data_IF_570425838193
#
_entry.id   IF_570425838193
#
_cell.length_a   1.000
_cell.length_b   1.000
_cell.length_c   1.000
_cell.angle_alpha   90.00
_cell.angle_beta   90.00
_cell.angle_gamma   90.00
#
_symmetry.space_group_name_H-M   'P 1'
#
loop_
_entity.id
_entity.type
_entity.pdbx_description
1 polymer ?
#
# COMPACT_ATOMS: atom_id res chain seq x y z
N UNK A 1 14.01 7.01 10.76
CA UNK A 1 13.16 6.55 11.10
C UNK A 1 11.61 6.27 10.00
N UNK A 2 11.63 4.82 10.11
CA UNK A 2 10.43 4.10 9.34
C UNK A 2 9.15 4.29 9.17
N UNK A 3 9.28 5.65 8.31
CA UNK A 3 7.35 5.99 8.66
C UNK A 3 6.67 4.81 7.37
N UNK A 4 5.88 4.37 8.46
CA UNK A 4 4.33 3.89 7.29
C UNK A 4 3.19 4.90 6.53
N UNK A 5 3.52 5.17 5.49
CA UNK A 5 2.19 5.92 5.17
C UNK A 5 0.99 5.33 4.66
N UNK A 6 -0.14 6.23 4.78
CA UNK A 6 -1.61 5.19 4.66
C UNK A 6 -2.02 6.66 2.86
N UNK A 7 -2.07 5.72 2.25
CA UNK A 7 -2.50 6.11 0.81
C UNK A 7 -3.69 5.98 0.67
N UNK A 8 -4.84 6.78 0.63
CA UNK A 8 -6.36 6.24 -0.14
C UNK A 8 -6.17 6.51 -1.67
N UNK A 9 -6.44 5.25 -2.18
CA UNK A 9 -6.13 5.24 -3.43
C UNK A 9 -7.49 6.21 -3.69
N UNK A 10 -7.29 7.08 -4.97
CA UNK A 10 -8.03 8.00 -5.86
C UNK A 10 -8.13 8.04 -7.21
N UNK A 11 -6.56 8.05 -7.74
CA UNK A 11 -6.48 8.16 -9.36
C UNK A 11 -4.53 8.02 -9.06
N UNK A 12 -4.24 7.56 -10.11
CA UNK A 12 -2.82 7.95 -10.40
C UNK A 12 -2.06 9.43 -9.91
N UNK A 13 -2.78 10.05 -10.06
CA UNK A 13 -1.74 11.66 -9.87
C UNK A 13 -1.85 11.98 -8.41
N UNK A 14 -2.72 11.22 -7.69
CA UNK A 14 -2.69 11.36 -6.32
C UNK A 14 -1.40 10.67 -5.86
N UNK A 15 -1.35 9.33 -6.44
CA UNK A 15 -0.62 8.73 -6.01
C UNK A 15 1.16 9.05 -6.57
N UNK A 16 1.50 9.88 -7.87
CA UNK A 16 2.66 10.51 -7.87
C UNK A 16 2.60 11.13 -6.65
N UNK A 17 1.90 12.40 -6.77
CA UNK A 17 1.98 13.63 -5.62
C UNK A 17 2.45 12.92 -4.25
N UNK A 18 1.84 11.65 -3.88
CA UNK A 18 2.45 10.98 -2.59
C UNK A 18 3.96 10.71 -2.37
N UNK A 19 4.08 9.99 -3.54
CA UNK A 19 5.08 9.54 -3.78
C UNK A 19 6.20 10.57 -3.70
N UNK A 20 6.56 11.60 -4.09
CA UNK A 20 7.13 12.84 -3.94
C UNK A 20 7.32 13.04 -2.38
N UNK A 21 6.84 12.55 -1.05
CA UNK A 21 6.59 13.26 -0.10
C UNK A 21 7.32 11.67 0.83
N UNK A 22 7.90 10.82 0.09
CA UNK A 22 8.48 9.89 0.98
C UNK A 22 10.00 9.59 1.03
N UNK A 23 10.74 9.45 1.40
CA UNK A 23 11.94 9.09 2.15
C UNK A 23 12.18 7.35 1.49
N UNK A 24 13.69 6.87 1.51
CA UNK A 24 13.91 5.88 0.84
C UNK A 24 13.76 4.71 1.91
N UNK A 25 14.27 5.27 2.99
CA UNK A 25 13.67 4.26 4.13
C UNK A 25 11.87 3.83 4.90
N UNK A 26 11.31 4.81 4.07
CA UNK A 26 9.75 5.24 4.64
C UNK A 26 9.39 3.81 3.93
N UNK A 27 7.92 3.34 4.20
CA UNK A 27 6.93 2.07 3.57
C UNK A 27 5.60 2.99 2.95
N UNK A 28 4.91 2.35 2.47
CA UNK A 28 3.54 3.11 1.97
C UNK A 28 2.76 1.96 1.90
N UNK A 29 1.26 2.31 2.11
CA UNK A 29 -0.21 1.45 1.73
C UNK A 29 -0.74 1.81 1.62
N UNK A 30 -1.35 1.45 -0.27
CA UNK A 30 -1.68 2.08 -0.90
C UNK A 30 -3.70 1.04 -0.61
N UNK A 31 -4.58 1.72 -0.44
CA UNK A 31 -5.57 1.09 0.22
C UNK A 31 -7.11 1.55 -0.50
N UNK A 32 -7.91 0.99 -0.92
CA UNK A 32 -8.66 1.63 -1.35
C UNK A 32 -9.51 0.25 -2.32
N UNK A 33 -10.60 1.05 -3.14
CA UNK A 33 -11.23 -0.23 -4.07
C UNK A 33 -10.29 0.45 -5.69
N UNK A 34 -9.78 -1.06 -6.21
CA UNK A 34 -9.46 -0.77 -7.73
C UNK A 34 -9.67 -2.15 -8.68
N UNK A 35 -9.82 -1.62 -9.49
CA UNK A 35 -10.28 -2.22 -10.73
C UNK A 35 -8.68 -3.18 -11.55
N UNK A 36 -8.75 -3.94 -11.79
CA UNK A 36 -7.28 -4.87 -12.72
C UNK A 36 -6.71 -3.73 -13.40
N UNK A 37 -7.14 -2.84 -14.03
CA UNK A 37 -6.05 -2.33 -15.15
C UNK A 37 -5.79 -1.20 -14.03
N UNK A 38 -6.39 -0.41 -12.92
CA UNK A 38 -5.93 -0.02 -12.02
C UNK A 38 -4.34 -0.56 -11.03
N UNK A 39 -4.70 -1.44 -10.66
CA UNK A 39 -3.92 -2.23 -10.24
C UNK A 39 -2.29 -2.59 -11.06
N UNK A 40 -2.72 -2.27 -12.48
CA UNK A 40 -1.54 -2.86 -13.09
C UNK A 40 -0.61 -1.58 -13.37
N UNK A 41 -1.24 -0.59 -13.35
CA UNK A 41 -1.05 1.12 -13.46
C UNK A 41 0.08 1.30 -12.16
N UNK A 42 -0.79 0.94 -10.79
CA UNK A 42 -0.04 1.39 -9.99
C UNK A 42 1.41 0.67 -10.03
N UNK A 43 1.49 -0.91 -9.96
CA UNK A 43 2.24 -1.88 -10.52
C UNK A 43 3.36 -1.32 -11.16
N UNK A 44 3.15 -0.69 -12.40
CA UNK A 44 3.88 -0.02 -13.43
C UNK A 44 4.46 1.00 -12.76
N UNK A 45 4.23 1.86 -12.08
CA UNK A 45 4.57 3.14 -11.45
C UNK A 45 5.44 3.10 -10.23
N UNK A 46 5.13 1.81 -9.31
CA UNK A 46 5.85 1.18 -8.15
C UNK A 46 6.92 0.58 -8.55
N UNK A 47 7.35 0.17 -9.84
CA UNK A 47 8.55 -0.47 -10.21
C UNK A 47 9.50 0.40 -10.04
N UNK A 48 9.44 1.87 -10.67
CA UNK A 48 10.56 2.52 -10.63
C UNK A 48 10.96 3.06 -9.33
N UNK A 49 10.52 2.71 -7.90
CA UNK A 49 10.58 3.48 -6.83
C UNK A 49 10.72 2.18 -5.90
N UNK A 50 12.30 2.20 -5.16
CA UNK A 50 12.74 1.49 -4.37
C UNK A 50 12.30 1.28 -3.02
N UNK A 51 11.26 2.14 -2.69
CA UNK A 51 10.79 1.77 -1.10
C UNK A 51 9.52 0.77 -1.42
N UNK A 52 10.01 0.54 -0.02
CA UNK A 52 8.68 -0.90 -0.22
C UNK A 52 7.06 -0.77 0.33
N UNK A 53 6.47 -1.20 -0.32
CA UNK A 53 5.20 -0.88 -0.65
C UNK A 53 4.40 -1.75 -0.81
N UNK A 54 3.23 -1.63 -0.84
CA UNK A 54 2.09 -2.76 -0.09
C UNK A 54 0.62 -2.22 -0.69
N UNK A 55 -0.31 -3.09 -1.49
CA UNK A 55 -1.51 -2.65 -2.20
C UNK A 55 -2.69 -3.48 -1.04
N UNK A 56 -4.03 -2.62 -0.26
CA UNK A 56 -4.81 -3.24 0.62
C UNK A 56 -6.69 -3.05 -0.21
N UNK A 57 -6.68 -3.85 -1.01
CA UNK A 57 -7.81 -3.51 -1.72
C UNK A 57 -9.01 -3.84 -0.34
N UNK A 58 -10.02 -2.71 -0.71
CA UNK A 58 -11.34 -2.42 0.36
C UNK A 58 -12.18 -3.40 0.04
N UNK A 59 -12.33 -4.37 -1.05
CA UNK A 59 -13.66 -5.52 -1.12
C UNK A 59 -12.70 -7.03 -0.06
N UNK A 60 -13.26 -7.19 0.88
CA UNK A 60 -12.79 -8.22 1.46
C UNK A 60 -12.87 -9.41 0.56
N UNK A 61 -11.90 -9.71 -0.16
CA UNK A 61 -11.60 -10.75 -0.69
C UNK A 61 -11.18 -11.70 0.37
N UNK A 62 -11.94 -12.80 1.07
CA UNK A 62 -11.02 -13.60 1.45
C UNK A 62 -10.33 -14.61 1.25
N UNK A 63 -9.76 -14.45 -0.10
CA UNK A 63 -8.58 -15.26 -1.13
C UNK A 63 -7.14 -14.22 -1.48
N UNK A 64 -7.26 -13.01 -0.62
CA UNK A 64 -6.44 -12.30 -0.96
C UNK A 64 -4.90 -13.09 -0.59
N UNK A 65 -4.42 -14.45 0.02
CA UNK A 65 -3.68 -15.11 0.00
C UNK A 65 -3.57 -15.67 -1.19
N UNK A 66 -4.43 -15.93 -2.17
CA UNK A 66 -3.79 -17.08 -3.28
C UNK A 66 -3.91 -16.00 -4.38
N UNK A 67 -4.51 -14.68 -4.60
CA UNK A 67 -3.88 -13.62 -5.34
C UNK A 67 -2.31 -13.86 -5.55
N UNK A 68 -2.17 -14.29 -6.77
CA UNK A 68 -0.54 -13.97 -7.53
C UNK A 68 0.22 -12.68 -7.18
N UNK A 69 -0.14 -11.90 -6.37
CA UNK A 69 0.60 -10.61 -6.78
C UNK A 69 1.50 -10.61 -5.61
N UNK A 70 2.68 -10.25 -5.44
CA UNK A 70 3.82 -10.37 -4.02
C UNK A 70 3.37 -9.08 -3.31
N UNK A 71 2.69 -7.57 -3.94
CA UNK A 71 2.50 -6.92 -3.08
C UNK A 71 0.83 -6.17 -2.73
N UNK A 72 -0.13 -7.52 -2.81
CA UNK A 72 -0.98 -7.39 -2.22
C UNK A 72 -0.70 -7.73 -0.64
N UNK A 73 -1.23 -7.59 0.60
CA UNK A 73 -1.52 -8.13 1.54
C UNK A 73 -2.37 -8.13 1.98
N UNK A 74 -2.92 -9.50 3.17
CA UNK A 74 -3.77 -9.49 3.77
C UNK A 74 -3.93 -9.18 5.27
N UNK A 75 -4.79 -9.30 5.93
CA UNK A 75 -5.11 -8.31 7.18
C UNK A 75 -3.88 -9.10 7.96
N UNK A 76 -3.42 -9.82 8.39
CA UNK A 76 -2.48 -10.77 9.12
C UNK A 76 -1.14 -9.66 8.85
N UNK A 77 -0.89 -9.32 7.35
CA UNK A 77 0.31 -8.59 7.28
C UNK A 77 0.27 -7.32 6.92
N UNK A 78 -0.87 -6.98 6.92
CA UNK A 78 -1.65 -4.86 7.35
C UNK A 78 -1.05 -4.97 8.97
N UNK A 79 -1.56 -6.12 9.90
CA UNK A 79 -1.12 -5.87 11.37
C UNK A 79 0.25 -5.86 11.54
N UNK A 80 1.20 -6.79 10.96
CA UNK A 80 2.64 -6.96 11.14
C UNK A 80 3.18 -5.51 10.76
N UNK A 81 2.51 -5.20 9.87
CA UNK A 81 3.43 -3.32 9.03
C UNK A 81 3.55 -2.62 10.44
N UNK A 82 1.84 -2.44 10.87
CA UNK A 82 1.52 -1.32 12.27
C UNK A 82 2.53 -1.45 13.26
N UNK A 83 2.87 -2.77 13.22
CA UNK A 83 3.87 -3.13 14.45
C UNK A 83 5.21 -2.62 14.34
N UNK A 84 5.47 -3.61 12.80
CA UNK A 84 6.74 -3.03 12.29
C UNK A 84 7.56 -1.30 12.30
N UNK A 85 6.49 -0.67 12.17
CA UNK A 85 6.47 0.76 11.77
C UNK A 85 6.49 1.33 12.99
N UNK A 86 6.25 0.68 14.42
CA UNK A 86 5.53 1.46 15.47
C UNK A 86 5.04 2.68 15.34
N UNK A 87 3.46 2.19 14.13
CA UNK A 87 2.76 3.11 13.83
C UNK A 87 1.67 3.08 14.84
N UNK A 88 1.77 3.58 15.72
CA UNK A 88 0.90 3.81 16.51
C UNK A 88 -0.26 4.70 16.37
N UNK A 89 -1.23 4.61 16.33
CA UNK A 89 -2.58 5.00 15.40
C UNK A 89 -3.47 4.70 16.54
N UNK A 90 -3.92 5.58 17.55
CA UNK A 90 -5.30 5.94 18.56
C UNK A 90 -6.19 6.41 16.74
N UNK A 91 -7.49 5.13 16.80
CA UNK A 91 -8.48 5.73 16.47
C UNK A 91 -9.17 6.30 17.05
N UNK A 92 -9.96 7.38 16.91
CA UNK A 92 -11.01 8.25 17.71
C UNK A 92 -12.13 8.08 16.71
#
# INVERSE_FOLDING_TARGET
MNTLHLCHWQNLVHLEQHLGLLSENDSLLIFGTFSVDEQKKIIDVMQDFSTNWYLVNKDIDPNIANRHSPHEINHEQWLELIIQHNNSYAWK
#
